data_IF_207069990952
#
_entry.id   IF_207069990952
#
_cell.length_a   1.000
_cell.length_b   1.000
_cell.length_c   1.000
_cell.angle_alpha   90.00
_cell.angle_beta   90.00
_cell.angle_gamma   90.00
#
_symmetry.space_group_name_H-M   'P 1'
#
loop_
_entity.id
_entity.type
_entity.pdbx_description
1 polymer ?
#
# COMPACT_ATOMS: atom_id res chain seq x y z
N UNK A 1 -4.33 -30.56 31.17
CA UNK A 1 -3.40 -30.27 30.00
C UNK A 1 -3.61 -29.33 28.98
N UNK A 2 -4.66 -29.58 28.44
CA UNK A 2 -4.99 -28.43 27.37
C UNK A 2 -5.12 -27.21 27.56
N UNK A 3 -5.65 -26.40 28.38
CA UNK A 3 -5.98 -25.26 29.10
C UNK A 3 -4.53 -24.57 29.22
N UNK A 4 -3.34 -25.31 29.60
CA UNK A 4 -2.16 -25.01 30.59
C UNK A 4 -1.05 -24.32 29.24
N UNK A 5 -1.50 -25.44 27.79
CA UNK A 5 -0.20 -25.20 26.59
C UNK A 5 -1.05 -24.40 25.88
N UNK A 6 -2.71 -23.37 25.95
CA UNK A 6 -3.14 -22.34 25.35
C UNK A 6 -2.30 -20.88 25.78
N UNK A 7 -2.35 -21.31 26.91
CA UNK A 7 -1.93 -19.76 28.28
C UNK A 7 -0.63 -19.75 27.57
N UNK A 8 0.50 -21.00 27.31
CA UNK A 8 1.77 -20.90 27.49
C UNK A 8 2.11 -20.26 25.70
N UNK A 9 1.67 -20.81 24.41
CA UNK A 9 1.48 -20.52 23.38
C UNK A 9 0.97 -18.73 23.08
N UNK A 10 -0.25 -17.97 24.07
CA UNK A 10 -0.27 -16.49 23.93
C UNK A 10 1.05 -16.19 24.37
N UNK A 11 1.49 -16.39 25.13
CA UNK A 11 2.25 -15.96 26.01
C UNK A 11 3.51 -15.50 25.17
N UNK A 12 4.69 -16.97 24.87
CA UNK A 12 5.11 -17.03 23.58
C UNK A 12 4.56 -16.21 22.19
N UNK A 13 3.52 -16.21 21.93
CA UNK A 13 3.63 -15.54 20.49
C UNK A 13 3.44 -13.66 20.88
N UNK A 14 3.02 -13.61 22.52
CA UNK A 14 3.10 -12.12 23.21
C UNK A 14 4.71 -11.38 22.88
N UNK A 15 5.31 -12.29 23.59
CA UNK A 15 6.94 -12.53 23.56
C UNK A 15 7.60 -11.99 22.60
N UNK A 16 7.34 -13.13 21.57
CA UNK A 16 7.94 -12.71 19.44
C UNK A 16 7.12 -11.82 18.98
N UNK A 17 6.23 -11.10 19.32
CA UNK A 17 5.58 -9.71 19.00
C UNK A 17 5.87 -8.71 19.75
N UNK A 18 6.62 -8.77 20.76
CA UNK A 18 7.22 -7.80 22.01
C UNK A 18 8.60 -7.89 21.21
N UNK A 19 9.16 -8.68 20.87
CA UNK A 19 10.88 -8.87 20.22
C UNK A 19 10.77 -8.28 19.31
N UNK A 20 9.79 -8.39 18.00
CA UNK A 20 10.00 -8.19 17.18
C UNK A 20 9.98 -6.57 17.30
N UNK A 21 8.90 -6.04 17.41
CA UNK A 21 8.38 -4.73 18.07
C UNK A 21 9.60 -4.10 18.72
N UNK A 22 10.50 -5.03 19.36
CA UNK A 22 11.53 -3.95 20.51
C UNK A 22 13.02 -3.99 19.61
N UNK A 23 13.08 -4.89 18.62
CA UNK A 23 14.15 -4.50 17.84
C UNK A 23 14.08 -3.75 16.70
N UNK A 24 12.74 -2.82 16.47
CA UNK A 24 12.30 -2.00 15.83
C UNK A 24 12.16 -0.16 16.10
N UNK A 25 11.76 -0.50 17.67
CA UNK A 25 11.90 0.41 18.52
C UNK A 25 13.15 0.62 19.40
N UNK A 26 13.86 -0.34 19.73
CA UNK A 26 15.57 -0.26 19.73
C UNK A 26 16.83 0.19 19.19
N UNK A 27 16.29 0.40 17.96
CA UNK A 27 17.16 1.05 17.13
C UNK A 27 17.77 2.28 16.87
N UNK A 28 16.65 2.90 17.81
CA UNK A 28 16.85 4.44 17.37
C UNK A 28 17.86 5.10 18.45
N UNK A 29 18.85 4.46 19.26
CA UNK A 29 19.99 4.75 19.56
C UNK A 29 21.12 4.03 19.81
N UNK A 30 21.38 3.14 19.07
CA UNK A 30 22.90 2.39 18.99
C UNK A 30 23.36 2.27 17.73
N UNK A 31 24.68 2.61 17.56
CA UNK A 31 25.37 2.52 16.35
C UNK A 31 25.24 1.13 15.52
N UNK A 32 25.37 1.31 14.65
CA UNK A 32 25.24 0.17 13.42
C UNK A 32 27.02 -0.10 13.26
N UNK A 33 27.31 -1.08 13.52
CA UNK A 33 28.99 -2.10 13.29
C UNK A 33 29.07 -2.70 12.35
N UNK A 34 29.71 -3.04 11.23
CA UNK A 34 29.57 -3.68 10.45
C UNK A 34 30.86 -4.27 10.23
N UNK A 35 31.55 -5.33 10.55
CA UNK A 35 33.22 -5.55 10.57
C UNK A 35 32.94 -6.91 9.48
N UNK A 36 33.75 -6.93 8.18
CA UNK A 36 33.99 -7.72 7.42
C UNK A 36 35.55 -7.91 6.86
N UNK A 37 36.11 -9.13 6.14
CA UNK A 37 37.24 -9.37 6.32
C UNK A 37 37.48 -9.63 4.78
N UNK A 38 38.44 -9.11 3.87
CA UNK A 38 38.39 -9.91 3.00
C UNK A 38 39.14 -11.17 2.81
N UNK A 39 38.12 -11.55 1.87
CA UNK A 39 38.41 -12.26 0.97
C UNK A 39 37.62 -13.80 2.02
N UNK A 40 36.74 -13.18 2.91
CA UNK A 40 36.15 -14.26 3.69
C UNK A 40 34.39 -13.82 3.35
N UNK A 41 33.81 -15.02 3.61
CA UNK A 41 32.19 -14.51 3.23
C UNK A 41 31.55 -14.77 4.57
N UNK A 42 31.94 -14.55 5.58
CA UNK A 42 31.12 -13.93 6.88
C UNK A 42 32.04 -12.53 7.30
N UNK A 43 30.58 -11.91 8.01
CA UNK A 43 30.91 -10.86 8.46
C UNK A 43 30.40 -10.64 9.38
N UNK A 44 30.41 -10.06 9.87
CA UNK A 44 29.19 -9.24 11.52
C UNK A 44 28.69 -8.13 11.45
N UNK A 45 27.35 -8.04 11.89
CA UNK A 45 26.50 -6.67 12.17
C UNK A 45 25.82 -6.78 13.43
N UNK A 46 26.53 -5.78 13.87
CA UNK A 46 26.14 -5.81 15.48
C UNK A 46 26.59 -6.40 16.35
N UNK A 47 27.71 -7.31 15.90
CA UNK A 47 28.44 -8.51 16.95
C UNK A 47 27.71 -9.47 16.33
N UNK A 48 26.25 -9.55 15.55
CA UNK A 48 25.89 -10.62 14.98
C UNK A 48 26.90 -11.22 13.37
N UNK A 49 27.13 -12.80 13.51
CA UNK A 49 27.86 -13.49 12.17
C UNK A 49 26.72 -13.10 10.95
N UNK A 50 26.80 -12.90 9.97
CA UNK A 50 25.99 -12.77 8.73
C UNK A 50 26.86 -13.48 8.26
N UNK A 51 26.24 -14.34 7.09
CA UNK A 51 27.05 -15.05 5.97
C UNK A 51 26.60 -14.00 4.44
N UNK A 52 27.29 -14.02 4.12
CA UNK A 52 27.95 -12.95 2.60
C UNK A 52 27.47 -13.90 1.24
N UNK A 53 26.84 -13.47 0.66
CA UNK A 53 26.69 -14.67 -0.89
C UNK A 53 27.87 -14.37 -1.52
N UNK A 54 28.91 -13.42 -1.36
CA UNK A 54 30.26 -13.32 -2.21
C UNK A 54 30.85 -12.53 -1.21
N UNK A 55 32.22 -13.05 -1.15
CA UNK A 55 33.62 -12.50 -0.36
C UNK A 55 33.93 -10.83 -0.62
N UNK A 56 34.29 -9.95 0.01
CA UNK A 56 34.65 -8.94 -0.30
C UNK A 56 36.32 -9.05 -1.26
N UNK A 57 36.18 -8.66 -2.31
CA UNK A 57 37.43 -8.37 -2.79
C UNK A 57 38.27 -7.11 -3.04
N UNK A 58 39.09 -7.02 -3.22
CA UNK A 58 39.79 -5.62 -3.49
C UNK A 58 40.11 -6.02 -5.42
N UNK A 59 39.70 -4.55 -5.99
CA UNK A 59 40.17 -4.65 -7.54
C UNK A 59 40.39 -2.73 -7.50
N UNK A 60 41.87 -2.67 -8.29
CA UNK A 60 42.07 -1.18 -8.27
C UNK A 60 42.41 -0.55 -7.08
N UNK A 61 42.80 -1.31 -6.45
CA UNK A 61 43.09 -0.79 -4.85
C UNK A 61 41.59 -0.17 -3.77
N UNK A 62 40.81 -0.30 -4.57
CA UNK A 62 39.14 -0.40 -3.93
C UNK A 62 38.57 -1.83 -3.52
N UNK A 63 38.10 -2.01 -2.34
CA UNK A 63 37.30 -2.72 -1.50
C UNK A 63 35.83 -2.85 -1.96
N UNK A 64 35.53 -3.77 -3.07
CA UNK A 64 34.08 -4.30 -3.36
C UNK A 64 33.58 -5.48 -2.77
N UNK A 65 32.00 -5.16 -2.60
CA UNK A 65 31.15 -6.00 -1.61
C UNK A 65 29.81 -6.22 -2.21
N UNK A 66 28.79 -7.02 -2.35
CA UNK A 66 28.13 -7.23 -2.68
C UNK A 66 26.88 -6.08 -2.06
N UNK A 67 26.33 -5.54 -3.18
CA UNK A 67 26.20 -3.94 -2.61
C UNK A 67 25.16 -4.32 -1.88
N UNK A 68 23.95 -5.21 -2.25
CA UNK A 68 22.91 -5.64 -1.31
C UNK A 68 22.97 -5.73 0.33
N UNK A 69 24.12 -6.48 0.40
CA UNK A 69 24.30 -7.08 1.88
C UNK A 69 24.86 -5.56 2.53
N UNK A 70 25.58 -4.77 2.09
CA UNK A 70 25.60 -3.64 2.51
C UNK A 70 24.36 -2.36 3.00
N UNK A 71 23.96 -2.29 1.38
CA UNK A 71 22.25 -1.47 1.86
C UNK A 71 21.64 -2.17 2.91
N UNK A 72 21.32 -3.60 2.78
CA UNK A 72 20.54 -3.82 3.92
C UNK A 72 20.89 -4.27 5.28
N UNK A 73 22.23 -4.31 5.32
CA UNK A 73 22.86 -4.32 7.08
C UNK A 73 22.85 -2.70 7.54
N UNK A 74 22.78 -1.64 7.03
CA UNK A 74 22.31 0.09 7.58
C UNK A 74 21.00 -0.47 7.48
N UNK A 75 19.83 -1.06 6.68
CA UNK A 75 18.24 -1.12 7.15
C UNK A 75 17.35 -0.39 6.30
N UNK A 76 18.85 0.07 4.85
CA UNK A 76 18.10 0.51 3.21
C UNK A 76 17.64 -0.53 2.76
N UNK A 77 16.67 0.27 1.43
CA UNK A 77 16.25 -0.77 0.50
C UNK A 77 16.99 -1.01 -0.83
N UNK A 78 16.52 -1.99 -1.12
CA UNK A 78 17.66 -2.03 -2.65
C UNK A 78 16.69 -2.88 -3.52
N UNK A 79 16.78 -1.79 -4.97
CA UNK A 79 16.12 -1.74 -6.44
C UNK A 79 17.11 -1.99 -7.44
N UNK A 80 17.05 -3.09 -8.17
CA UNK A 80 17.19 -3.51 -9.68
C UNK A 80 16.92 -3.16 -10.62
N UNK A 81 16.90 -2.23 -11.58
CA UNK A 81 15.93 -2.61 -12.71
C UNK A 81 17.22 -3.04 -14.26
N UNK A 82 16.73 -4.11 -14.56
CA UNK A 82 17.54 -5.16 -15.55
C UNK A 82 17.24 -4.03 -16.57
N UNK A 83 16.43 -3.56 -17.45
CA UNK A 83 15.96 -3.10 -18.93
C UNK A 83 17.23 -1.89 -18.65
N UNK A 84 17.85 -0.91 -17.85
CA UNK A 84 18.30 0.07 -17.97
C UNK A 84 19.58 -0.15 -17.09
N UNK A 85 19.70 -1.43 -16.27
CA UNK A 85 21.33 -2.22 -15.55
C UNK A 85 21.16 -0.84 -14.45
N UNK A 86 19.86 -0.27 -13.47
CA UNK A 86 20.12 0.62 -12.62
C UNK A 86 19.83 0.13 -11.47
N UNK A 87 20.78 0.54 -10.17
CA UNK A 87 20.53 -0.11 -9.13
C UNK A 87 20.21 1.35 -8.11
N UNK A 88 19.08 1.21 -7.12
CA UNK A 88 18.30 2.55 -6.91
C UNK A 88 18.63 1.68 -4.89
N UNK A 89 18.97 2.62 -4.26
CA UNK A 89 19.15 2.12 -2.92
C UNK A 89 18.48 3.23 -1.94
N UNK A 90 17.75 3.54 -1.19
CA UNK A 90 16.89 4.21 -0.33
C UNK A 90 17.49 4.04 1.10
N UNK A 91 17.82 4.86 2.05
CA UNK A 91 18.40 4.77 3.35
C UNK A 91 18.75 5.96 3.98
N UNK A 92 17.00 5.71 4.40
CA UNK A 92 16.40 7.07 5.36
C UNK A 92 16.12 8.13 4.23
N UNK A 93 16.88 8.95 4.54
CA UNK A 93 16.81 10.35 3.33
C UNK A 93 17.61 10.10 2.24
N UNK A 94 18.34 9.00 2.03
CA UNK A 94 19.18 9.51 0.81
C UNK A 94 18.93 8.47 -0.11
N UNK A 95 18.70 8.59 -1.38
CA UNK A 95 18.83 8.23 -2.83
C UNK A 95 19.98 7.97 -3.47
N UNK A 96 20.12 6.61 -3.33
CA UNK A 96 21.66 6.08 -4.01
C UNK A 96 22.05 5.49 -5.14
N UNK A 97 21.69 6.05 -6.62
CA UNK A 97 21.31 5.73 -7.97
C UNK A 97 22.97 5.02 -8.55
N UNK A 98 23.30 3.99 -8.54
CA UNK A 98 24.48 3.30 -9.40
C UNK A 98 23.77 2.55 -10.75
N UNK A 99 24.72 3.08 -11.81
CA UNK A 99 24.33 2.08 -12.94
C UNK A 99 25.90 1.22 -13.69
N UNK A 100 25.56 -0.07 -13.49
CA UNK A 100 26.29 -1.57 -13.77
C UNK A 100 27.36 -0.27 -15.29
N UNK A 101 29.01 -0.81 -15.28
CA UNK A 101 29.47 -0.27 -15.87
C UNK A 101 29.71 1.47 -15.87
N UNK A 102 29.11 2.33 -15.15
CA UNK A 102 29.24 3.38 -15.17
C UNK A 102 30.28 4.01 -14.08
N UNK A 103 31.56 4.82 -13.86
CA UNK A 103 31.59 5.44 -13.12
C UNK A 103 30.78 6.45 -12.31
N UNK A 104 29.75 6.57 -13.11
CA UNK A 104 29.16 8.05 -13.05
C UNK A 104 27.56 7.45 -11.81
N UNK A 105 27.68 7.94 -10.45
CA UNK A 105 26.77 7.46 -9.78
C UNK A 105 25.59 9.16 -9.69
N UNK A 106 24.53 8.74 -8.84
CA UNK A 106 23.84 9.93 -8.33
C UNK A 106 23.41 9.76 -7.36
N UNK A 107 23.87 10.47 -6.04
CA UNK A 107 23.49 10.65 -4.37
C UNK A 107 22.88 11.72 -4.17
N UNK A 108 21.69 12.31 -4.18
CA UNK A 108 20.63 12.65 -3.75
C UNK A 108 20.15 13.83 -4.63
N UNK A 109 20.33 13.57 -5.90
CA UNK A 109 20.37 13.93 -7.67
C UNK A 109 21.75 14.58 -7.60
N UNK A 110 22.57 14.82 -7.17
CA UNK A 110 23.91 15.25 -7.30
C UNK A 110 25.20 13.70 -8.10
N UNK A 111 25.60 14.02 -8.94
CA UNK A 111 26.21 13.29 -10.09
C UNK A 111 27.51 13.08 -9.19
N UNK A 112 27.96 11.92 -8.54
CA UNK A 112 29.17 11.23 -8.08
C UNK A 112 30.23 10.67 -9.19
N UNK A 113 31.98 10.68 -9.16
CA UNK A 113 32.64 10.01 -9.46
C UNK A 113 32.67 8.70 -8.99
N UNK A 114 33.05 7.99 -9.47
CA UNK A 114 33.69 6.21 -9.00
C UNK A 114 34.77 5.98 -9.05
N UNK A 115 35.93 5.77 -8.18
CA UNK A 115 36.94 5.21 -8.66
C UNK A 115 36.70 3.58 -9.30
N UNK A 116 36.09 3.18 -9.56
CA UNK A 116 35.76 1.60 -9.64
C UNK A 116 34.09 1.49 -10.00
N UNK A 117 33.79 1.19 -11.05
CA UNK A 117 32.04 1.11 -11.29
C UNK A 117 31.50 -0.25 -10.97
N UNK A 118 30.18 -0.14 -10.69
CA UNK A 118 29.75 -1.19 -10.57
C UNK A 118 29.52 -2.26 -11.20
N UNK A 119 29.54 -4.04 -11.06
CA UNK A 119 29.77 -4.89 -11.96
C UNK A 119 28.95 -6.12 -11.30
N UNK A 120 28.48 -6.99 -12.31
CA UNK A 120 28.24 -8.17 -11.55
C UNK A 120 29.08 -9.23 -11.81
N UNK A 121 29.76 -9.80 -10.78
CA UNK A 121 30.47 -10.52 -10.39
C UNK A 121 30.09 -12.00 -11.52
N UNK A 122 31.30 -12.68 -11.86
CA UNK A 122 30.67 -13.59 -12.95
C UNK A 122 30.59 -14.88 -12.22
N UNK A 123 31.22 -15.04 -11.11
CA UNK A 123 31.13 -16.40 -10.12
C UNK A 123 29.90 -16.75 -9.34
N UNK A 124 29.86 -15.04 -8.80
CA UNK A 124 28.63 -15.40 -7.69
C UNK A 124 27.38 -14.23 -8.44
N UNK A 125 27.26 -14.34 -9.26
CA UNK A 125 26.02 -13.25 -9.85
C UNK A 125 25.59 -12.01 -9.19
N UNK A 126 26.24 -11.65 -8.51
CA UNK A 126 26.20 -10.77 -7.27
C UNK A 126 26.74 -9.38 -8.01
N UNK A 127 25.76 -8.27 -7.85
CA UNK A 127 26.36 -6.75 -7.96
C UNK A 127 27.12 -6.67 -7.08
N UNK A 128 28.58 -6.34 -7.34
CA UNK A 128 29.70 -5.85 -6.86
C UNK A 128 29.85 -4.35 -6.62
N UNK A 129 29.76 -3.37 -5.94
CA UNK A 129 30.16 -2.01 -5.84
C UNK A 129 31.14 -1.06 -4.74
N UNK A 130 31.56 -0.12 -5.06
CA UNK A 130 32.66 0.13 -3.89
C UNK A 130 32.36 0.11 -2.46
N UNK A 131 32.73 -0.25 -1.68
CA UNK A 131 31.76 -0.50 -0.19
C UNK A 131 32.15 1.39 0.11
N UNK A 132 33.51 2.17 0.06
CA UNK A 132 33.37 2.71 1.14
C UNK A 132 32.28 3.84 0.17
N UNK A 133 32.39 4.13 -0.83
CA UNK A 133 31.29 5.44 -1.67
C UNK A 133 29.89 5.08 -1.35
N UNK A 134 29.48 3.93 -1.08
CA UNK A 134 28.16 3.75 -0.63
C UNK A 134 27.95 3.98 0.53
N UNK A 135 28.82 3.54 1.55
CA UNK A 135 29.07 3.82 3.55
C UNK A 135 29.39 5.23 3.44
N UNK A 136 30.27 6.10 2.56
CA UNK A 136 30.06 7.70 3.01
C UNK A 136 29.08 8.49 2.51
N UNK A 137 28.14 7.55 1.74
CA UNK A 137 26.84 8.35 1.40
C UNK A 137 26.29 8.47 1.97
N UNK A 138 26.18 7.64 2.63
CA UNK A 138 25.13 7.58 3.98
C UNK A 138 25.67 8.66 5.00
N UNK A 139 26.72 9.04 5.38
CA UNK A 139 27.43 9.18 6.53
C UNK A 139 28.17 8.78 7.60
N UNK A 140 28.45 7.03 6.70
CA UNK A 140 29.36 6.13 7.84
C UNK A 140 30.68 6.69 7.92
N UNK A 141 31.47 6.07 8.63
CA UNK A 141 32.69 6.12 8.81
C UNK A 141 33.15 4.60 8.79
N UNK A 142 34.30 4.73 7.53
CA UNK A 142 35.06 3.70 7.01
C UNK A 142 36.12 3.67 7.57
N UNK A 143 36.86 2.72 8.23
CA UNK A 143 38.08 2.51 8.88
C UNK A 143 38.51 0.71 8.28
N UNK A 144 40.22 0.99 7.89
CA UNK A 144 40.83 0.10 7.32
C UNK A 144 42.00 -0.56 7.82
N UNK A 145 42.25 -1.87 8.92
CA UNK A 145 43.10 -2.30 9.38
C UNK A 145 43.89 -3.03 8.27
N UNK A 146 44.75 -2.66 8.08
CA UNK A 146 45.57 -3.53 7.11
C UNK A 146 46.25 -4.92 7.50
N UNK A 147 46.84 -4.71 8.64
CA UNK A 147 47.28 -5.82 9.84
C UNK A 147 46.22 -7.33 9.88
N UNK A 148 45.11 -7.16 9.70
CA UNK A 148 44.53 -8.07 9.84
C UNK A 148 43.36 -8.25 8.74
N UNK A 149 43.63 -7.55 8.02
CA UNK A 149 42.44 -7.29 6.30
C UNK A 149 40.91 -6.88 6.36
N UNK A 150 40.91 -6.43 7.91
CA UNK A 150 39.06 -6.22 8.36
C UNK A 150 38.82 -4.77 8.09
N UNK A 151 38.11 -4.44 7.91
CA UNK A 151 36.97 -3.35 7.62
C UNK A 151 36.00 -3.16 8.42
N UNK A 152 36.13 -2.16 8.97
CA UNK A 152 34.97 -1.53 10.06
C UNK A 152 33.92 -0.21 9.70
N UNK A 153 32.99 -0.71 9.32
CA UNK A 153 32.29 0.38 9.18
C UNK A 153 30.85 1.10 10.53
N UNK A 154 31.22 2.55 10.74
CA UNK A 154 30.12 2.51 12.05
C UNK A 154 29.58 3.51 11.06
N UNK A 155 28.40 3.46 11.76
CA UNK A 155 27.18 4.42 11.19
C UNK A 155 26.47 4.49 12.36
N UNK A 156 26.38 6.21 12.45
CA UNK A 156 25.32 6.46 13.59
C UNK A 156 24.17 7.78 12.60
N UNK A 157 23.28 7.11 13.12
CA UNK A 157 21.65 8.22 12.18
C UNK A 157 21.83 9.25 13.19
N UNK A 158 22.30 10.23 12.25
CA UNK A 158 22.12 11.91 12.83
C UNK A 158 20.33 11.99 12.09
N UNK A 159 19.57 12.92 12.93
CA UNK A 159 18.67 14.22 12.29
C UNK A 159 18.65 15.26 11.32
N UNK A 160 18.64 15.60 10.81
CA UNK A 160 18.52 16.51 9.70
C UNK A 160 18.73 17.83 10.49
N UNK A 161 19.85 18.22 10.46
CA UNK A 161 20.59 19.87 11.27
C UNK A 161 19.31 20.73 11.09
N UNK A 162 18.89 20.89 9.80
CA UNK A 162 17.71 22.00 9.10
C UNK A 162 16.40 21.21 9.38
N UNK A 163 15.18 21.30 9.77
CA UNK A 163 13.98 21.04 9.92
C UNK A 163 13.90 20.95 8.76
N UNK A 164 13.09 20.50 7.64
CA UNK A 164 12.28 19.98 6.63
C UNK A 164 11.01 19.70 6.49
N UNK A 165 10.11 20.48 6.19
CA UNK A 165 8.96 20.25 6.13
C UNK A 165 7.95 20.04 4.86
N UNK A 166 7.38 18.87 4.60
CA UNK A 166 6.58 18.48 3.97
C UNK A 166 5.21 18.21 3.43
N UNK A 167 4.54 18.93 2.77
CA UNK A 167 3.31 18.47 2.55
C UNK A 167 2.68 17.68 1.28
N UNK A 168 1.69 16.37 1.83
CA UNK A 168 1.24 15.85 0.93
C UNK A 168 -0.12 15.82 0.82
N UNK A 169 -0.58 16.65 -0.59
CA UNK A 169 -2.34 16.47 -0.99
C UNK A 169 -2.78 14.86 -0.92
N UNK A 170 -3.49 14.37 -0.58
CA UNK A 170 -3.71 13.14 -0.74
C UNK A 170 -5.13 12.96 -1.47
N UNK A 171 -5.80 12.61 -2.57
CA UNK A 171 -7.15 12.10 -2.60
C UNK A 171 -7.53 10.87 -2.31
N UNK A 172 -7.99 10.03 -1.72
CA UNK A 172 -8.35 8.88 -1.66
C UNK A 172 -10.04 8.21 -1.65
N UNK A 173 -10.26 7.29 -1.45
CA UNK A 173 -11.32 6.27 -1.64
C UNK A 173 -11.72 6.52 -0.02
N UNK A 174 -13.33 7.11 0.03
CA UNK A 174 -14.20 7.10 1.46
C UNK A 174 -13.86 5.79 2.14
N UNK A 175 -14.15 4.78 1.57
CA UNK A 175 -13.65 3.21 2.61
C UNK A 175 -12.08 3.57 2.93
N UNK A 176 -11.10 3.94 2.46
CA UNK A 176 -9.39 4.14 2.54
C UNK A 176 -9.29 5.04 3.90
N UNK A 177 -10.28 5.81 4.32
CA UNK A 177 -10.09 6.87 5.39
C UNK A 177 -9.45 6.31 6.48
N UNK A 178 -9.61 5.87 7.24
CA UNK A 178 -9.58 5.28 8.52
C UNK A 178 -7.58 4.36 8.11
N UNK A 179 -7.13 3.73 7.61
CA UNK A 179 -6.91 2.84 7.39
C UNK A 179 -5.05 3.90 6.76
N UNK A 180 -5.37 4.90 6.10
CA UNK A 180 -4.55 5.38 5.35
C UNK A 180 -4.03 6.73 6.35
N UNK A 181 -5.27 6.59 6.87
CA UNK A 181 -5.11 7.96 8.40
C UNK A 181 -3.87 6.73 9.44
N UNK A 182 -4.02 6.21 9.49
CA UNK A 182 -3.12 5.25 10.15
C UNK A 182 -2.33 4.94 10.09
N UNK A 183 -1.83 4.65 8.82
CA UNK A 183 -0.14 4.38 7.93
C UNK A 183 0.46 5.94 7.86
N UNK A 184 -0.56 7.05 7.70
CA UNK A 184 0.16 8.73 7.97
C UNK A 184 0.76 8.68 9.18
N UNK A 185 -0.13 8.28 9.89
CA UNK A 185 0.61 8.45 11.63
C UNK A 185 1.48 7.82 11.87
N UNK A 186 1.83 6.59 11.22
CA UNK A 186 3.06 5.79 11.47
C UNK A 186 4.53 6.47 10.70
N UNK A 187 3.93 6.72 9.34
CA UNK A 187 4.67 7.70 8.62
C UNK A 187 5.37 9.27 8.88
N UNK A 188 4.77 9.72 9.50
CA UNK A 188 4.80 11.39 9.98
C UNK A 188 5.82 10.82 11.03
N UNK A 189 5.77 9.74 12.52
CA UNK A 189 6.32 9.48 12.99
C UNK A 189 7.89 8.80 12.87
N UNK A 190 7.47 8.22 11.99
CA UNK A 190 9.34 7.48 11.25
C UNK A 190 10.19 9.16 10.66
N UNK A 191 9.42 10.06 9.81
CA UNK A 191 10.49 11.14 9.44
C UNK A 191 10.51 11.92 10.33
N UNK A 192 9.90 12.14 11.08
CA UNK A 192 9.75 12.85 12.52
C UNK A 192 11.51 13.09 13.28
N UNK A 193 11.65 11.49 13.37
CA UNK A 193 12.69 11.10 14.27
C UNK A 193 14.17 11.41 13.15
N UNK A 194 13.85 11.99 11.58
CA UNK A 194 15.05 12.25 10.99
C UNK A 194 14.89 13.68 10.64
N UNK A 195 14.37 14.36 11.58
CA UNK A 195 14.21 15.89 11.45
C UNK A 195 13.04 16.41 10.44
N UNK A 196 12.66 15.40 10.03
CA UNK A 196 11.26 15.62 8.62
C UNK A 196 9.62 16.34 9.07
N UNK A 197 9.57 16.88 9.02
CA UNK A 197 7.94 17.38 9.16
C UNK A 197 7.11 17.37 8.17
N UNK A 198 6.37 15.91 8.47
CA UNK A 198 5.60 15.58 7.27
C UNK A 198 3.87 16.07 7.50
N UNK A 199 2.79 16.67 6.53
CA UNK A 199 1.47 16.99 6.87
C UNK A 199 0.85 16.32 5.53
N UNK A 200 0.02 16.01 5.99
CA UNK A 200 -1.00 15.42 4.68
C UNK A 200 -2.58 15.56 4.87
N UNK A 201 -2.91 16.60 3.67
CA UNK A 201 -3.51 17.86 3.10
C UNK A 201 -4.91 16.42 2.48
N UNK A 202 -5.22 15.60 3.31
CA UNK A 202 -6.44 15.03 2.84
C UNK A 202 -8.01 15.04 2.05
N UNK A 203 -8.00 14.67 1.11
CA UNK A 203 -9.58 14.81 0.73
C UNK A 203 -10.37 13.50 0.49
N UNK A 204 -11.18 13.49 1.00
CA UNK A 204 -12.02 11.73 0.94
C UNK A 204 -13.40 12.26 -0.09
N UNK A 205 -13.06 10.91 -1.03
CA UNK A 205 -14.48 11.22 -1.79
C UNK A 205 -14.54 9.50 -3.00
N UNK A 206 -15.99 9.69 -3.23
CA UNK A 206 -16.32 8.81 -4.09
C UNK A 206 -15.15 8.46 -5.23
N UNK A 207 -14.95 7.29 -5.41
CA UNK A 207 -13.81 6.99 -6.26
C UNK A 207 -13.43 7.70 -7.77
N UNK A 208 -15.20 7.89 -8.25
CA UNK A 208 -15.51 8.85 -9.80
C UNK A 208 -15.26 10.19 -9.74
N UNK A 209 -15.79 10.62 -8.49
CA UNK A 209 -15.63 12.04 -7.84
C UNK A 209 -14.17 12.46 -7.90
N UNK A 210 -13.64 11.28 -7.51
CA UNK A 210 -12.52 11.82 -7.01
C UNK A 210 -11.23 11.83 -8.27
N UNK A 211 -11.56 11.20 -9.58
CA UNK A 211 -10.96 11.34 -11.08
C UNK A 211 -11.08 12.28 -11.53
N UNK A 212 -12.62 12.87 -11.09
CA UNK A 212 -13.39 13.88 -12.45
C UNK A 212 -12.54 15.48 -11.59
N UNK A 213 -12.32 15.47 -9.63
CA UNK A 213 -11.35 16.39 -9.47
C UNK A 213 -10.24 16.50 -10.02
N UNK A 214 -9.64 15.81 -10.89
CA UNK A 214 -8.43 16.09 -11.17
C UNK A 214 -8.74 16.29 -12.99
N UNK A 215 -9.38 15.36 -13.50
CA UNK A 215 -9.58 15.66 -14.92
C UNK A 215 -10.36 16.73 -15.55
N UNK A 216 -11.73 17.17 -14.28
CA UNK A 216 -12.32 18.39 -14.90
C UNK A 216 -12.05 19.45 -14.26
N UNK A 217 -11.78 19.58 -12.87
CA UNK A 217 -11.72 20.56 -11.65
C UNK A 217 -9.90 20.98 -11.64
N UNK A 218 -9.05 19.99 -11.94
CA UNK A 218 -7.89 20.76 -12.41
C UNK A 218 -7.04 20.73 -11.18
N UNK A 219 -7.77 19.88 -9.98
CA UNK A 219 -7.28 19.84 -8.90
C UNK A 219 -6.05 19.04 -8.85
N UNK A 220 -5.04 19.61 -8.07
CA UNK A 220 -3.44 18.86 -7.91
C UNK A 220 -3.59 18.19 -6.53
N UNK A 221 -3.33 16.58 -6.65
CA UNK A 221 -3.07 15.75 -6.00
C UNK A 221 -0.83 15.38 -6.15
N UNK A 222 -0.57 14.65 -4.61
CA UNK A 222 0.49 13.97 -4.80
C UNK A 222 0.32 12.87 -4.97
N UNK A 223 -0.80 12.14 -3.93
CA UNK A 223 -1.29 11.13 -4.19
C UNK A 223 -2.49 10.45 -4.43
N UNK A 224 -2.94 9.23 -5.34
CA UNK A 224 -4.48 9.35 -5.60
C UNK A 224 -4.77 7.74 -5.29
N UNK A 225 -5.02 7.25 -4.23
CA UNK A 225 -5.95 5.86 -4.24
C UNK A 225 -7.45 5.77 -3.89
N UNK A 226 -7.93 4.67 -4.72
CA UNK A 226 -9.13 4.52 -5.51
C UNK A 226 -9.66 3.58 -4.74
N UNK A 227 -10.91 3.15 -4.92
CA UNK A 227 -11.55 2.32 -4.46
C UNK A 227 -11.68 1.06 -5.85
N UNK A 228 -11.65 1.57 -7.11
CA UNK A 228 -11.65 1.03 -7.92
C UNK A 228 -10.52 1.43 -9.17
N UNK A 229 -9.47 0.78 -9.22
CA UNK A 229 -8.02 0.68 -10.04
C UNK A 229 -8.56 0.85 -11.57
N UNK A 230 -9.61 0.46 -11.91
CA UNK A 230 -9.72 0.43 -13.20
C UNK A 230 -10.05 2.27 -13.94
N UNK A 231 -10.72 3.12 -12.62
CA UNK A 231 -10.76 3.97 -13.01
C UNK A 231 -9.89 4.80 -13.21
N UNK A 232 -8.60 4.49 -13.30
CA UNK A 232 -6.93 5.03 -12.75
C UNK A 232 -6.54 4.85 -14.42
N UNK A 233 -6.73 3.86 -15.68
CA UNK A 233 -6.49 3.78 -16.63
C UNK A 233 -7.44 4.62 -17.48
N UNK A 234 -8.72 4.35 -17.01
CA UNK A 234 -9.95 5.00 -17.99
C UNK A 234 -9.76 6.31 -17.84
N UNK A 235 -9.57 6.97 -16.63
CA UNK A 235 -9.84 8.45 -16.45
C UNK A 235 -8.37 9.62 -16.88
N UNK A 236 -7.38 8.28 -15.78
CA UNK A 236 -6.25 9.33 -15.54
C UNK A 236 -4.98 8.95 -16.71
N UNK A 237 -4.76 8.00 -16.94
CA UNK A 237 -3.48 7.42 -18.07
C UNK A 237 -4.44 7.81 -19.62
N UNK A 238 -3.46 8.23 -20.78
CA UNK A 238 -1.84 8.58 -20.24
C UNK A 238 -1.52 10.11 -20.00
N UNK A 239 -3.01 10.69 -19.57
CA UNK A 239 -2.59 12.20 -19.23
C UNK A 239 -1.95 12.68 -18.00
N UNK A 240 -2.24 12.10 -16.83
CA UNK A 240 -2.54 12.89 -15.56
C UNK A 240 -1.00 11.59 -14.63
N UNK A 241 -1.12 10.35 -15.70
CA UNK A 241 -0.32 9.72 -15.09
C UNK A 241 0.38 8.22 -15.84
N UNK A 242 1.04 7.55 -15.81
CA UNK A 242 1.59 6.32 -17.01
C UNK A 242 1.94 4.92 -16.17
N UNK A 243 1.12 4.93 -15.02
CA UNK A 243 1.26 4.31 -13.90
C UNK A 243 0.35 4.04 -12.87
N UNK A 244 0.14 2.64 -12.32
CA UNK A 244 -0.87 2.49 -11.15
C UNK A 244 -0.64 0.86 -10.70
N UNK A 245 -0.48 0.50 -9.22
CA UNK A 245 -0.76 -0.21 -8.61
C UNK A 245 -1.57 -0.91 -7.72
N UNK A 246 -2.34 -2.10 -7.90
CA UNK A 246 -3.31 -2.80 -7.48
C UNK A 246 -2.57 -3.39 -6.01
N UNK A 247 -3.42 -3.01 -5.32
CA UNK A 247 -2.56 -2.77 -4.08
C UNK A 247 -3.54 -3.53 -2.61
N UNK A 248 -5.21 -3.66 -2.12
CA UNK A 248 -5.86 -4.19 -1.75
C UNK A 248 -7.17 -4.49 -2.47
N UNK A 249 -8.10 -5.34 -1.19
CA UNK A 249 -9.18 -5.85 -2.20
C UNK A 249 -10.61 -5.30 -1.00
N UNK A 250 -11.42 -5.56 -1.23
CA UNK A 250 -12.67 -5.53 -0.35
C UNK A 250 -13.65 -6.74 -0.63
N UNK A 251 -15.18 -6.42 -0.20
CA UNK A 251 -16.49 -7.30 -0.73
C UNK A 251 -17.49 -6.25 -0.04
N UNK A 252 -18.42 -6.80 -1.27
CA UNK A 252 -19.47 -6.15 -0.76
C UNK A 252 -20.34 -6.83 0.54
N UNK A 253 -21.14 -6.06 1.38
CA UNK A 253 -21.97 -6.50 2.52
C UNK A 253 -23.09 -5.70 2.77
N UNK A 254 -24.12 -6.12 3.43
CA UNK A 254 -25.47 -5.55 3.51
C UNK A 254 -24.86 -4.98 5.21
N UNK A 255 -25.10 -4.10 5.90
CA UNK A 255 -24.52 -3.73 7.01
C UNK A 255 -25.89 -3.25 8.12
N UNK A 256 -25.97 -3.32 8.97
CA UNK A 256 -27.32 -3.34 10.07
C UNK A 256 -26.90 -3.20 11.12
N UNK A 257 -27.55 -2.59 12.26
CA UNK A 257 -27.51 -2.19 13.84
C UNK A 257 -28.72 -3.04 14.16
N UNK A 258 -28.20 -3.08 15.70
CA UNK A 258 -29.37 -3.45 16.49
C UNK A 258 -30.89 -2.83 16.54
N UNK A 259 -31.00 -1.94 15.77
CA UNK A 259 -32.01 -1.23 16.09
C UNK A 259 -33.11 -1.24 14.76
N UNK A 260 -31.97 -2.31 13.73
CA UNK A 260 -32.50 -1.84 12.40
C UNK A 260 -33.66 -3.26 12.50
N UNK A 261 -34.79 -2.72 11.48
CA UNK A 261 -36.32 -3.61 11.77
C UNK A 261 -35.78 -5.11 10.71
N UNK A 262 -36.60 -6.01 11.73
CA UNK A 262 -36.11 -7.83 11.32
C UNK A 262 -34.66 -7.52 11.41
N UNK A 263 -33.81 -7.21 11.79
CA UNK A 263 -32.49 -7.51 12.06
C UNK A 263 -31.69 -8.87 12.71
N UNK A 264 -33.07 -9.49 13.59
CA UNK A 264 -32.66 -11.25 13.90
C UNK A 264 -33.07 -12.17 12.77
N UNK A 265 -34.07 -11.11 11.65
CA UNK A 265 -34.34 -12.78 10.82
C UNK A 265 -33.85 -12.43 9.84
N UNK A 266 -32.82 -11.48 9.00
CA UNK A 266 -32.32 -11.58 8.02
C UNK A 266 -30.94 -12.26 7.67
N UNK A 267 -30.95 -12.90 6.84
CA UNK A 267 -30.01 -13.98 6.50
C UNK A 267 -29.17 -13.68 5.30
N UNK A 268 -28.11 -13.85 5.04
CA UNK A 268 -27.78 -14.08 3.12
C UNK A 268 -28.79 -14.62 2.87
N UNK A 269 -29.32 -15.53 2.89
CA UNK A 269 -30.55 -15.78 1.53
C UNK A 269 -31.70 -15.40 1.57
N UNK A 270 -32.07 -14.27 2.22
CA UNK A 270 -33.76 -13.48 2.52
C UNK A 270 -33.50 -12.25 2.65
N UNK A 271 -32.26 -11.84 2.39
CA UNK A 271 -31.97 -10.01 2.46
C UNK A 271 -33.39 -9.44 1.76
N UNK A 272 -33.10 -10.23 0.57
CA UNK A 272 -33.99 -8.98 -0.79
C UNK A 272 -35.22 -8.83 -0.55
N UNK A 273 -35.68 -10.12 0.17
CA UNK A 273 -37.19 -10.07 0.87
C UNK A 273 -37.15 -8.90 2.25
N UNK A 274 -36.61 -9.15 3.05
CA UNK A 274 -36.02 -7.98 3.63
C UNK A 274 -36.01 -6.61 3.60
N UNK A 275 -35.38 -5.97 2.60
CA UNK A 275 -35.61 -5.29 1.82
C UNK A 275 -36.69 -4.35 1.46
N UNK A 276 -37.22 -5.38 0.53
CA UNK A 276 -38.92 -4.98 -0.25
C UNK A 276 -39.82 -4.52 0.55
N UNK A 277 -40.22 -5.18 1.87
CA UNK A 277 -40.78 -4.76 3.09
C UNK A 277 -41.11 -3.13 3.07
N UNK A 278 -42.05 -3.24 3.26
CA UNK A 278 -42.66 -1.05 3.19
C UNK A 278 -42.38 -0.48 4.02
N UNK A 279 -42.17 -1.18 5.30
CA UNK A 279 -41.54 -0.63 6.26
C UNK A 279 -40.10 -0.66 6.85
N UNK A 280 -39.11 -1.23 5.76
CA UNK A 280 -37.60 -1.14 5.40
C UNK A 280 -36.90 0.01 4.79
N UNK A 281 -36.51 0.64 5.75
CA UNK A 281 -35.83 1.59 4.66
C UNK A 281 -34.15 1.31 4.47
N UNK A 282 -33.69 0.83 3.53
CA UNK A 282 -31.93 1.05 2.94
C UNK A 282 -31.82 2.39 2.02
N UNK A 283 -30.43 1.67 2.15
CA UNK A 283 -29.53 2.89 1.01
C UNK A 283 -28.12 2.48 0.24
N UNK A 284 -27.97 3.18 -0.42
CA UNK A 284 -26.15 2.93 -1.17
C UNK A 284 -25.71 3.93 -1.79
N UNK A 285 -24.73 3.73 -1.97
CA UNK A 285 -23.67 5.39 -2.65
C UNK A 285 -24.08 5.94 -4.16
N UNK A 286 -24.09 6.89 -4.36
CA UNK A 286 -25.01 7.36 -5.77
C UNK A 286 -23.98 7.00 -6.96
N UNK A 287 -24.48 6.09 -7.63
CA UNK A 287 -23.84 5.08 -8.81
C UNK A 287 -22.50 6.03 -9.56
N UNK A 288 -23.16 7.21 -9.68
CA UNK A 288 -22.32 8.51 -10.86
C UNK A 288 -20.85 8.94 -10.01
N UNK A 289 -20.65 8.59 -9.08
CA UNK A 289 -19.87 9.41 -7.76
C UNK A 289 -19.13 8.47 -6.91
N UNK A 290 -19.66 7.08 -6.60
CA UNK A 290 -19.14 6.35 -6.14
C UNK A 290 -18.90 4.66 -6.56
N UNK A 291 -17.90 3.93 -6.78
CA UNK A 291 -18.24 2.84 -6.80
C UNK A 291 -18.53 1.98 -5.73
N UNK A 292 -19.19 2.51 -4.57
CA UNK A 292 -19.59 1.40 -3.80
C UNK A 292 -21.51 1.34 -4.16
N UNK A 293 -21.85 2.60 -5.16
CA UNK A 293 -22.70 2.54 -5.60
C UNK A 293 -23.34 1.47 -6.76
N UNK A 294 -22.14 2.13 -7.93
CA UNK A 294 -22.47 1.25 -9.52
C UNK A 294 -22.07 -0.28 -8.62
N UNK A 295 -21.42 -0.43 -7.75
CA UNK A 295 -21.04 -2.45 -7.51
C UNK A 295 -22.69 -2.43 -6.66
N UNK A 296 -22.93 -1.62 -5.74
CA UNK A 296 -24.46 -2.48 -5.30
C UNK A 296 -25.82 -2.85 -6.93
N UNK A 297 -25.70 -1.91 -7.49
CA UNK A 297 -26.46 -1.90 -8.97
C UNK A 297 -25.83 -3.41 -9.57
N UNK A 298 -25.02 -3.50 -10.00
CA UNK A 298 -24.56 -4.72 -10.30
C UNK A 298 -25.06 -6.10 -9.71
N UNK A 299 -24.19 -5.89 -8.12
CA UNK A 299 -24.92 -6.78 -7.28
C UNK A 299 -26.83 -7.15 -7.51
N UNK A 300 -27.30 -6.22 -7.44
CA UNK A 300 -28.99 -6.13 -7.76
C UNK A 300 -28.76 -6.87 -8.89
N UNK A 301 -28.23 -6.92 -10.03
CA UNK A 301 -28.16 -7.64 -11.51
C UNK A 301 -27.52 -9.01 -11.34
N UNK A 302 -26.87 -9.39 -10.61
CA UNK A 302 -26.63 -10.50 -10.12
C UNK A 302 -27.15 -11.43 -9.24
N UNK A 303 -27.69 -10.99 -8.51
CA UNK A 303 -28.55 -11.18 -7.47
C UNK A 303 -29.95 -11.53 -8.26
N UNK A 304 -30.75 -11.10 -9.14
CA UNK A 304 -31.71 -11.29 -9.66
C UNK A 304 -31.45 -12.71 -10.84
N UNK A 305 -30.14 -12.69 -11.43
CA UNK A 305 -29.36 -14.05 -11.83
C UNK A 305 -29.69 -15.36 -10.54
N UNK A 306 -28.70 -14.89 -9.78
CA UNK A 306 -28.57 -15.69 -8.73
C UNK A 306 -29.65 -16.55 -7.86
N UNK A 307 -30.82 -15.72 -7.38
CA UNK A 307 -31.97 -16.26 -7.32
C UNK A 307 -32.90 -16.76 -7.89
N UNK A 308 -32.61 -16.51 -9.19
CA UNK A 308 -33.78 -16.82 -10.02
C UNK A 308 -35.00 -16.25 -9.93
N UNK A 309 -34.86 -14.39 -9.71
CA UNK A 309 -36.28 -13.88 -9.12
C UNK A 309 -35.91 -12.92 -10.36
N UNK A 310 -36.55 -12.87 -11.25
CA UNK A 310 -36.87 -11.74 -12.40
C UNK A 310 -37.73 -10.62 -12.33
N UNK A 311 -37.22 -9.65 -12.22
CA UNK A 311 -37.47 -8.31 -11.86
C UNK A 311 -36.52 -7.78 -10.41
N UNK A 312 -36.30 -8.41 -9.38
CA UNK A 312 -35.59 -8.14 -8.68
C UNK A 312 -34.46 -6.96 -8.43
N UNK A 313 -34.22 -6.80 -9.64
CA UNK A 313 -33.06 -5.69 -9.83
C UNK A 313 -33.94 -4.37 -9.77
N UNK A 314 -34.88 -4.25 -10.85
CA UNK A 314 -36.15 -3.41 -10.66
C UNK A 314 -36.94 -2.88 -9.49
N UNK A 315 -36.88 -3.96 -9.06
CA UNK A 315 -38.01 -4.19 -7.53
C UNK A 315 -37.18 -3.48 -6.11
N UNK A 316 -35.90 -3.56 -6.42
CA UNK A 316 -34.60 -3.49 -5.05
C UNK A 316 -34.72 -1.48 -5.48
N UNK A 317 -34.25 -0.94 -6.78
CA UNK A 317 -34.43 0.68 -6.75
C UNK A 317 -35.13 0.80 -6.76
N UNK A 318 -36.64 0.28 -7.12
CA UNK A 318 -37.98 1.15 -6.79
C UNK A 318 -38.19 0.93 -5.27
N UNK A 319 -37.47 0.49 -4.71
CA UNK A 319 -38.04 0.55 -3.04
C UNK A 319 -36.77 1.17 -2.72
N UNK A 320 -36.13 1.94 -3.00
CA UNK A 320 -34.75 2.93 -2.52
C UNK A 320 -35.07 3.94 -2.35
N UNK A 321 -35.46 4.86 -1.75
CA UNK A 321 -36.09 6.36 -1.34
C UNK A 321 -34.33 7.13 -2.19
N UNK A 322 -35.13 8.07 -2.48
CA UNK A 322 -34.21 9.11 -3.34
C UNK A 322 -33.40 9.43 -2.43
N UNK A 323 -33.87 9.51 -1.44
CA UNK A 323 -33.08 10.00 0.14
C UNK A 323 -32.74 9.61 0.92
N UNK A 324 -31.84 8.21 0.45
CA UNK A 324 -31.32 7.31 0.88
C UNK A 324 -29.78 6.93 0.36
N UNK A 325 -29.99 7.28 -1.22
CA UNK A 325 -28.76 7.08 -1.70
C UNK A 325 -27.96 8.82 -1.77
N UNK A 326 -26.77 8.39 -1.50
CA UNK A 326 -25.58 9.55 -1.03
C UNK A 326 -24.37 9.34 -1.37
N UNK A 327 -23.68 10.91 -1.93
CA UNK A 327 -22.49 11.04 -2.77
C UNK A 327 -21.42 9.69 -2.53
N UNK A 328 -21.25 9.71 -0.85
CA UNK A 328 -20.19 8.20 -0.73
C UNK A 328 -20.67 7.68 0.42
N UNK A 329 -20.56 6.20 0.27
CA UNK A 329 -20.86 5.12 0.84
C UNK A 329 -20.98 5.75 2.65
N UNK A 330 -19.96 5.80 2.78
CA UNK A 330 -19.36 5.99 4.12
C UNK A 330 -20.22 7.29 5.08
N UNK A 331 -21.12 7.39 4.40
CA UNK A 331 -21.91 8.94 4.80
C UNK A 331 -23.75 8.11 5.49
N UNK A 332 -23.59 7.04 4.62
CA UNK A 332 -24.64 6.28 4.79
C UNK A 332 -24.59 5.39 6.76
N UNK A 333 -23.15 5.45 7.11
CA UNK A 333 -23.07 4.66 8.38
C UNK A 333 -23.71 5.21 9.38
N UNK A 334 -23.75 6.95 9.51
CA UNK A 334 -24.21 7.51 10.27
C UNK A 334 -26.08 7.65 10.15
N UNK A 335 -26.52 7.03 9.00
CA UNK A 335 -27.92 7.13 9.14
C UNK A 335 -28.22 5.94 9.98
N UNK A 336 -27.55 4.77 9.59
CA UNK A 336 -27.67 3.46 10.00
C UNK A 336 -27.32 3.67 11.54
N UNK A 337 -26.37 4.12 12.09
CA UNK A 337 -25.96 4.90 13.77
C UNK A 337 -27.34 5.57 14.32
N UNK A 338 -27.92 6.42 13.36
CA UNK A 338 -28.88 6.84 13.69
C UNK A 338 -30.57 6.90 13.69
N UNK A 339 -30.52 5.43 13.14
CA UNK A 339 -31.61 4.21 13.16
C UNK A 339 -32.46 5.08 12.19
N UNK A 340 -31.73 6.32 11.23
CA UNK A 340 -32.85 6.90 9.89
C UNK A 340 -32.78 6.08 9.02
N UNK A 341 -31.74 5.07 8.68
CA UNK A 341 -31.58 3.66 7.91
C UNK A 341 -31.91 2.70 8.49
N UNK A 342 -32.44 1.75 8.02
CA UNK A 342 -32.09 0.07 8.96
C UNK A 342 -30.95 -0.50 8.00
N UNK A 343 -30.96 -0.45 6.63
CA UNK A 343 -29.30 -1.02 6.00
C UNK A 343 -29.01 -0.16 5.08
N UNK A 344 -27.68 -0.49 5.07
CA UNK A 344 -26.70 0.00 3.81
C UNK A 344 -25.83 -0.88 3.18
N UNK A 345 -26.45 -0.95 1.73
CA UNK A 345 -24.96 -1.46 1.00
C UNK A 345 -23.41 -0.58 1.04
N UNK A 346 -22.71 -1.31 1.85
CA UNK A 346 -21.16 -0.92 2.28
C UNK A 346 -19.91 -2.38 1.82
N UNK A 347 -18.43 -1.63 2.18
CA UNK A 347 -17.75 -2.44 1.95
C UNK A 347 -17.21 -3.25 3.60
N UNK A 348 -17.43 -4.54 3.35
CA UNK A 348 -16.83 -5.29 5.05
C UNK A 348 -15.96 -4.41 5.38
N UNK A 349 -14.69 -3.53 4.97
CA UNK A 349 -14.52 -2.86 5.83
C UNK A 349 -14.47 -1.96 6.31
N UNK A 350 -15.52 -1.12 5.87
CA UNK A 350 -16.18 -0.09 6.59
C UNK A 350 -17.58 -0.65 7.38
N UNK A 351 -17.89 -1.91 7.27
CA UNK A 351 -18.64 -2.33 8.67
C UNK A 351 -17.85 -2.36 9.46
N UNK A 352 -16.50 -3.24 9.37
CA UNK A 352 -15.17 -3.41 10.37
C UNK A 352 -15.08 -1.91 11.51
N UNK A 353 -14.81 -0.84 10.38
CA UNK A 353 -13.52 -0.16 10.74
C UNK A 353 -14.84 0.74 11.58
N UNK A 354 -15.99 0.66 11.50
CA UNK A 354 -17.33 1.51 12.91
C UNK A 354 -18.27 0.43 13.32
N UNK A 355 -17.72 -1.03 13.69
CA UNK A 355 -18.43 -1.88 14.18
C UNK A 355 -19.96 -2.19 14.53
N UNK A 356 -20.01 -2.10 13.12
CA UNK A 356 -21.41 -2.58 12.65
C UNK A 356 -21.79 -4.05 12.57
N UNK A 357 -22.75 -4.25 12.15
CA UNK A 357 -23.53 -5.78 12.27
C UNK A 357 -23.77 -5.72 10.66
N UNK A 358 -22.93 -6.87 9.90
CA UNK A 358 -23.12 -6.88 8.45
C UNK A 358 -23.81 -8.59 7.97
N UNK A 359 -24.33 -8.65 7.46
CA UNK A 359 -24.53 -10.19 6.56
C UNK A 359 -23.43 -10.34 5.35
N UNK A 360 -22.52 -11.30 5.30
CA UNK A 360 -22.13 -11.49 4.12
C UNK A 360 -22.65 -12.13 3.21
N UNK A 361 -22.34 -11.54 1.87
CA UNK A 361 -23.32 -11.78 0.99
C UNK A 361 -22.46 -13.22 0.16
N UNK A 362 -23.17 -13.52 -0.63
CA UNK A 362 -22.71 -15.22 -1.35
C UNK A 362 -21.57 -14.29 -2.23
N UNK A 363 -20.61 -15.58 -2.60
CA UNK A 363 -18.91 -14.75 -3.24
C UNK A 363 -19.66 -14.20 -4.72
N UNK A 364 -20.67 -14.69 -5.18
CA UNK A 364 -21.46 -14.65 -6.31
C UNK A 364 -22.09 -13.35 -6.57
N UNK A 365 -21.99 -12.44 -5.37
CA UNK A 365 -22.78 -11.20 -5.25
C UNK A 365 -21.97 -10.37 -4.46
N UNK A 366 -20.78 -10.78 -3.89
CA UNK A 366 -20.06 -9.73 -2.93
C UNK A 366 -18.78 -9.08 -3.86
N UNK A 367 -18.86 -9.77 -4.87
CA UNK A 367 -17.48 -8.71 -5.61
C UNK A 367 -15.96 -8.75 -5.03
N UNK A 368 -16.03 -9.65 -4.31
CA UNK A 368 -14.96 -10.02 -3.62
C UNK A 368 -13.92 -11.05 -4.01
N UNK A 369 -14.28 -11.86 -4.61
CA UNK A 369 -13.74 -13.03 -4.95
C UNK A 369 -13.07 -12.99 -6.46
N UNK A 370 -11.83 -13.03 -6.67
CA UNK A 370 -10.88 -12.73 -8.30
C UNK A 370 -11.25 -14.32 -9.20
N UNK A 371 -11.34 -15.51 -8.40
CA UNK A 371 -12.06 -16.42 -9.53
C UNK A 371 -13.36 -15.96 -10.22
N UNK A 372 -14.02 -15.33 -9.56
CA UNK A 372 -15.41 -15.00 -10.23
C UNK A 372 -15.61 -14.06 -11.05
N UNK A 373 -14.63 -13.07 -11.69
CA UNK A 373 -14.30 -12.84 -12.58
C UNK A 373 -15.30 -12.79 -13.98
N UNK A 374 -15.30 -13.92 -14.49
CA UNK A 374 -16.51 -14.26 -15.37
C UNK A 374 -17.51 -13.99 -15.19
N UNK A 375 -17.80 -14.18 -14.00
CA UNK A 375 -19.09 -14.50 -12.83
C UNK A 375 -20.09 -13.13 -13.25
N UNK A 376 -18.89 -12.01 -11.91
CA UNK A 376 -19.35 -10.51 -12.02
C UNK A 376 -19.81 -10.05 -13.08
N UNK A 377 -18.45 -10.21 -14.25
CA UNK A 377 -18.97 -9.42 -15.41
C UNK A 377 -20.17 -9.95 -16.34
N UNK A 378 -21.15 -10.67 -16.06
CA UNK A 378 -22.59 -11.08 -16.51
C UNK A 378 -23.19 -9.38 -15.83
N UNK A 379 -22.87 -8.55 -15.16
CA UNK A 379 -23.69 -7.51 -14.79
C UNK A 379 -22.93 -6.00 -15.43
N UNK A 380 -23.71 -5.19 -15.91
CA UNK A 380 -23.12 -3.85 -16.15
C UNK A 380 -23.84 -2.92 -16.04
N UNK A 381 -23.78 -1.80 -16.32
CA UNK A 381 -24.19 -0.49 -15.91
C UNK A 381 -23.35 0.67 -16.74
N UNK A 382 -24.44 1.60 -17.43
CA UNK A 382 -24.33 2.49 -17.94
C UNK A 382 -24.22 4.14 -17.04
N UNK A 383 -22.88 4.75 -16.97
CA UNK A 383 -23.22 5.89 -15.52
C UNK A 383 -23.78 7.45 -16.79
N UNK A 384 -24.02 8.00 -16.14
CA UNK A 384 -24.78 9.28 -16.90
C UNK A 384 -23.68 10.20 -17.67
N UNK A 385 -22.28 9.54 -18.00
CA UNK A 385 -21.14 10.36 -18.25
C UNK A 385 -20.91 9.27 -19.76
N UNK A 386 -21.85 8.14 -20.06
CA UNK A 386 -21.59 7.18 -20.46
C UNK A 386 -20.93 5.98 -20.97
N UNK A 387 -20.10 6.15 -19.35
CA UNK A 387 -18.86 5.45 -19.29
C UNK A 387 -19.96 3.40 -18.52
N UNK A 388 -19.25 3.18 -19.44
CA UNK A 388 -19.83 1.57 -18.83
C UNK A 388 -19.27 0.56 -18.35
N UNK A 389 -19.43 0.37 -17.24
CA UNK A 389 -19.05 0.01 -15.93
C UNK A 389 -19.41 -1.76 -16.28
N UNK A 390 -18.36 -2.64 -15.92
CA UNK A 390 -19.18 -4.39 -15.82
C UNK A 390 -18.50 -4.57 -13.91
N UNK A 391 -19.40 -6.04 -13.54
CA UNK A 391 -19.09 -6.38 -12.94
C UNK A 391 -17.30 -7.23 -12.72
N UNK A 392 -16.75 -6.58 -11.33
CA UNK A 392 -15.48 -7.10 -11.66
C UNK A 392 -15.11 -7.48 -9.62
N UNK A 393 -14.00 -8.10 -9.67
CA UNK A 393 -13.37 -8.02 -8.73
C UNK A 393 -13.29 -6.92 -7.84
N UNK A 394 -13.42 -6.46 -6.56
CA UNK A 394 -13.25 -5.00 -5.89
C UNK A 394 -11.68 -5.10 -5.45
N UNK A 395 -10.90 -4.56 -6.74
CA UNK A 395 -9.77 -4.33 -6.57
C UNK A 395 -9.46 -2.79 -6.02
N UNK A 396 -8.71 -2.36 -5.14
CA UNK A 396 -8.19 -0.86 -4.61
C UNK A 396 -6.59 -0.95 -5.49
N UNK A 397 -6.56 0.38 -6.31
CA UNK A 397 -5.69 0.92 -6.96
C UNK A 397 -4.81 2.22 -6.19
N UNK A 398 -3.67 2.62 -6.26
CA UNK A 398 -3.02 3.72 -6.22
C UNK A 398 -2.50 4.07 -7.33
N UNK A 399 -1.93 5.82 -7.42
CA UNK A 399 -0.56 6.09 -8.51
C UNK A 399 -0.48 7.17 -7.79
N UNK A 400 0.57 7.99 -8.40
CA UNK A 400 0.68 8.64 -8.31
C UNK A 400 0.65 10.24 -9.70
N UNK A 401 -0.08 11.11 -9.66
CA UNK A 401 0.71 12.21 -10.65
C UNK A 401 1.34 12.72 -11.38
N UNK A 402 1.59 12.76 -12.47
CA UNK A 402 2.84 13.35 -12.91
C UNK A 402 2.92 14.64 -12.81
N UNK A 403 2.08 16.28 -12.15
CA UNK A 403 2.41 17.04 -11.89
C UNK A 403 2.00 17.14 -9.92
N UNK A 404 2.61 16.39 -9.40
CA UNK A 404 2.69 15.80 -8.14
C UNK A 404 4.17 16.77 -7.81
N UNK A 405 3.73 17.91 -6.78
CA UNK A 405 4.81 18.84 -6.38
C UNK A 405 5.58 17.93 -4.77
N UNK A 406 5.58 17.11 -4.49
CA UNK A 406 5.95 16.57 -3.41
C UNK A 406 6.43 15.16 -4.20
N UNK A 407 7.32 14.72 -5.34
CA UNK A 407 6.98 13.43 -5.99
C UNK A 407 7.79 12.32 -5.24
N UNK A 408 8.77 13.01 -4.81
CA UNK A 408 9.84 11.90 -3.61
C UNK A 408 9.10 11.25 -2.69
N UNK A 409 8.46 12.33 -1.95
CA UNK A 409 8.13 12.13 -0.32
C UNK A 409 6.39 11.60 -0.89
N UNK A 410 5.77 11.51 -2.13
CA UNK A 410 4.92 10.79 -2.20
C UNK A 410 4.98 9.45 -2.44
N UNK A 411 6.07 9.17 -3.56
CA UNK A 411 6.75 7.92 -3.73
C UNK A 411 7.30 7.35 -2.46
N UNK A 412 7.87 7.62 -1.16
CA UNK A 412 8.29 7.17 -0.03
C UNK A 412 6.86 6.67 0.73
N UNK A 413 6.06 7.56 0.72
CA UNK A 413 4.62 7.27 1.30
C UNK A 413 4.18 5.77 0.66
N UNK A 414 3.71 6.12 -0.65
CA UNK A 414 3.10 4.59 -1.24
C UNK A 414 4.62 3.40 -0.76
N UNK A 415 6.05 3.64 -0.74
CA UNK A 415 6.72 2.26 -0.11
C UNK A 415 6.69 2.60 1.06
N UNK A 416 6.38 2.98 1.77
CA UNK A 416 6.07 2.76 2.79
C UNK A 416 4.53 2.50 3.47
N UNK A 417 3.74 2.56 2.58
CA UNK A 417 2.26 1.95 3.05
C UNK A 417 2.34 0.60 2.45
N UNK A 418 2.97 0.26 1.12
CA UNK A 418 3.11 -1.23 0.28
C UNK A 418 3.66 -2.08 1.43
N UNK A 419 4.43 -1.78 2.10
CA UNK A 419 6.09 -2.26 2.96
C UNK A 419 5.37 -2.71 4.15
N UNK A 420 4.55 -1.44 5.04
CA UNK A 420 4.09 -1.55 6.70
C UNK A 420 2.65 -1.70 6.61
N UNK A 421 1.98 -1.53 5.49
CA UNK A 421 0.23 -1.38 5.54
C UNK A 421 -0.30 -2.46 5.79
N UNK A 422 -0.07 -3.54 5.69
CA UNK A 422 -0.71 -5.41 5.40
C UNK A 422 -0.77 -5.04 6.59
N UNK A 423 -0.77 -5.26 7.98
CA UNK A 423 -1.28 -5.11 9.14
C UNK A 423 -2.29 -4.48 9.45
N UNK A 424 -2.29 -2.65 9.09
CA UNK A 424 -3.31 -1.73 8.88
C UNK A 424 -4.50 -2.57 8.33
N UNK A 425 -4.43 -2.48 7.34
CA UNK A 425 -5.24 -2.62 5.87
C UNK A 425 -6.29 -3.78 6.67
N UNK A 426 -5.47 -5.21 6.88
CA UNK A 426 -5.49 -6.55 7.39
C UNK A 426 -6.62 -6.63 8.63
N UNK A 427 -6.98 -5.64 9.44
CA UNK A 427 -7.57 -5.32 10.56
C UNK A 427 -8.46 -4.42 10.08
N UNK A 428 -8.19 -3.41 9.48
CA UNK A 428 -9.53 -2.42 8.63
C UNK A 428 -10.45 -3.47 7.94
N UNK A 429 -10.17 -4.92 7.31
CA UNK A 429 -10.91 -5.61 6.70
C UNK A 429 -10.64 -5.38 5.11
N UNK A 430 -9.93 -5.22 4.71
CA UNK A 430 -9.36 -4.96 3.77
C UNK A 430 -7.78 -5.02 3.42
N UNK A 431 -7.69 -6.56 3.23
CA UNK A 431 -6.47 -6.93 3.19
C UNK A 431 -5.67 -6.72 2.06
N UNK A 432 -4.59 -6.67 2.03
CA UNK A 432 -3.42 -6.49 0.79
C UNK A 432 -3.85 -7.75 -0.30
N UNK A 433 -3.71 -7.66 -1.32
CA UNK A 433 -3.10 -8.33 -2.66
C UNK A 433 -1.92 -8.63 -3.16
N UNK A 434 -1.87 -9.79 -3.81
CA UNK A 434 -0.54 -9.96 -4.74
C UNK A 434 -0.62 -8.42 -5.84
N UNK A 435 0.63 -7.75 -5.40
CA UNK A 435 0.89 -6.14 -5.77
C UNK A 435 0.85 -6.81 -7.26
N UNK A 436 0.14 -5.55 -8.38
CA UNK A 436 0.53 -6.07 -9.36
C UNK A 436 0.63 -4.15 -9.84
N UNK A 437 1.42 -4.57 -10.60
CA UNK A 437 1.74 -3.13 -11.11
C UNK A 437 1.78 -3.10 -12.93
N UNK A 438 1.14 -1.62 -13.16
CA UNK A 438 1.19 -1.57 -14.56
C UNK A 438 1.91 -0.12 -15.06
N UNK A 439 2.18 -0.30 -16.54
CA UNK A 439 1.77 -1.58 -17.53
C UNK A 439 3.07 -2.80 -16.97
N UNK A 440 3.86 -2.51 -16.18
CA UNK A 440 5.04 -3.25 -16.23
C UNK A 440 5.62 -2.78 -14.88
N UNK A 441 6.35 -3.30 -13.95
CA UNK A 441 7.53 -3.27 -12.86
C UNK A 441 8.07 -2.71 -13.15
N UNK A 442 8.87 -3.00 -14.15
CA UNK A 442 10.05 -1.60 -14.78
C UNK A 442 9.83 -0.37 -14.84
N UNK A 443 8.44 -0.07 -15.47
CA UNK A 443 7.86 1.06 -15.47
C UNK A 443 7.24 2.28 -14.54
N UNK A 444 7.13 1.76 -13.38
CA UNK A 444 7.08 2.47 -11.98
C UNK A 444 8.03 2.94 -11.54
N UNK A 445 8.13 3.83 -10.36
CA UNK A 445 9.41 4.51 -9.75
C UNK A 445 9.94 3.65 -9.04
N UNK A 446 11.40 3.78 -8.86
CA UNK A 446 12.47 2.91 -8.23
C UNK A 446 11.95 2.35 -7.08
N UNK A 447 11.29 3.84 -5.92
CA UNK A 447 11.51 3.81 -4.75
C UNK A 447 9.84 3.68 -4.24
N UNK A 448 8.92 3.43 -5.42
CA UNK A 448 7.25 2.77 -5.23
C UNK A 448 7.74 1.01 -5.33
N UNK A 449 8.46 0.80 -6.55
CA UNK A 449 8.87 -0.66 -6.66
C UNK A 449 9.73 -1.68 -5.56
N UNK A 450 10.95 -0.83 -4.54
CA UNK A 450 10.56 -0.93 -3.47
C UNK A 450 9.92 -2.05 -2.68
N UNK A 451 8.94 -1.10 -2.99
CA UNK A 451 7.44 -1.25 -1.79
C UNK A 451 6.70 -2.51 -2.38
N UNK A 452 6.83 -3.10 -3.73
CA UNK A 452 6.25 -4.61 -4.04
C UNK A 452 7.18 -5.31 -4.15
N UNK A 453 8.55 -5.39 -4.47
CA UNK A 453 9.23 -6.43 -4.77
C UNK A 453 9.82 -6.56 -2.91
N UNK A 454 9.53 -8.32 -3.09
CA UNK A 454 9.81 -8.32 -1.52
C UNK A 454 11.52 -8.90 -1.13
#
# INVERSE_FOLDING_TARGET
MKKVANVFLVFVLLISLCFNYSINLLRADSDCVIELTIGKSVATVNFKSVTLDTKPIIQNGRTLVPIRFVSEAFGGFIDYNPNNKTITIIFDLHIITLKLGSKIAVVDEKEIELDVAPFIDKESQRTLAPLRFVAESIGANVEWNQTNKTIKITYKQKPLQTKKSITLRVIHAGSLTQPIRDVENSFKNYYSKLGVNITFEDQSAGSVDAVKQITELKKDFDIVLLADSFLIPQYLIPQYTDWYVNFATNKLVLCYTDKSKYAKDITPKNWYEILLRKDVDFGYAEPNSDPAGYRTLLMFQLAEIYYKKPGLYKNLINATKPNNIRPKSVELVALLEANELDYAFEYESVAVQNNLKYISLPDELNLGNPALKDWYAKASLTLKDGTVVKGAPIIYGLTIPDNATEKEFAQRFVMYLLKNGDDVFRKAGQPFVSFKAYPDIYKIPPIVRIGIIK
#
